data_IF_957646643036
#
_entry.id   IF_957646643036
#
_cell.length_a   1.000
_cell.length_b   1.000
_cell.length_c   1.000
_cell.angle_alpha   90.00
_cell.angle_beta   90.00
_cell.angle_gamma   90.00
#
_symmetry.space_group_name_H-M   'P 1'
#
loop_
_entity.id
_entity.type
_entity.pdbx_description
1 polymer ?
#
# COMPACT_ATOMS: atom_id res chain seq x y z
N UNK A 1 -16.34 7.53 0.22
CA UNK A 1 -15.99 7.67 1.35
C UNK A 1 -15.61 9.34 2.04
N UNK A 2 -16.53 9.58 2.66
CA UNK A 2 -16.25 10.73 3.79
C UNK A 2 -16.29 10.37 5.16
N UNK A 3 -15.26 10.73 5.63
CA UNK A 3 -14.45 10.08 7.17
C UNK A 3 -14.41 11.52 7.96
N UNK A 4 -14.61 12.74 7.10
CA UNK A 4 -14.69 14.24 7.73
C UNK A 4 -15.99 13.85 8.88
N UNK A 5 -15.66 15.01 10.21
CA UNK A 5 -16.77 14.85 10.99
C UNK A 5 -18.11 15.54 10.22
N UNK A 6 -18.95 14.99 11.01
CA UNK A 6 -20.26 15.77 10.24
C UNK A 6 -20.65 17.20 10.78
N UNK A 7 -19.92 17.86 11.83
CA UNK A 7 -20.46 19.01 12.35
C UNK A 7 -19.29 20.30 12.20
N UNK A 8 -18.13 19.68 10.66
CA UNK A 8 -17.65 20.55 10.09
C UNK A 8 -17.66 20.66 8.70
N UNK A 9 -18.30 22.36 8.29
CA UNK A 9 -18.10 22.84 6.92
C UNK A 9 -17.92 21.34 5.71
N UNK A 10 -16.71 21.23 6.06
CA UNK A 10 -15.77 20.18 5.27
C UNK A 10 -16.61 19.08 4.88
N UNK A 11 -17.21 18.74 5.77
CA UNK A 11 -17.78 17.15 5.44
C UNK A 11 -18.89 17.71 4.19
N UNK A 12 -19.78 18.51 4.30
CA UNK A 12 -20.81 19.12 3.29
C UNK A 12 -20.34 19.45 1.82
N UNK A 13 -18.74 19.99 2.03
CA UNK A 13 -18.17 20.46 0.67
C UNK A 13 -17.86 19.19 0.08
N UNK A 14 -17.15 18.11 0.62
CA UNK A 14 -16.43 16.93 0.31
C UNK A 14 -17.74 16.11 -0.67
N UNK A 15 -18.82 16.06 -0.13
CA UNK A 15 -20.02 15.41 -0.37
C UNK A 15 -20.37 15.69 -1.74
N UNK A 16 -20.16 17.72 -2.06
CA UNK A 16 -20.29 17.34 -3.50
C UNK A 16 -19.01 17.65 -4.75
N UNK A 17 -18.01 17.10 -4.06
CA UNK A 17 -16.95 16.33 -4.97
C UNK A 17 -17.21 15.11 -6.03
N UNK A 18 -17.31 15.58 -7.44
CA UNK A 18 -17.86 15.06 -8.59
C UNK A 18 -17.05 13.41 -7.78
N UNK A 19 -17.96 12.32 -8.50
CA UNK A 19 -17.06 10.72 -8.75
C UNK A 19 -16.32 10.62 -9.55
N UNK A 20 -15.73 10.36 -9.75
CA UNK A 20 -14.40 10.21 -10.90
C UNK A 20 -14.77 8.68 -11.14
N UNK A 21 -14.75 7.75 -12.79
CA UNK A 21 -15.10 6.93 -13.15
C UNK A 21 -13.90 5.78 -12.26
N UNK A 22 -13.70 4.53 -12.48
CA UNK A 22 -12.92 3.82 -11.90
C UNK A 22 -11.62 3.68 -10.70
N UNK A 23 -12.47 5.51 -9.49
CA UNK A 23 -11.45 5.68 -9.04
C UNK A 23 -12.90 6.06 -7.71
N UNK A 24 -12.51 5.15 -6.57
CA UNK A 24 -12.60 5.30 -5.05
C UNK A 24 -12.13 6.48 -4.12
N UNK A 25 -12.89 7.66 -4.15
CA UNK A 25 -12.71 8.42 -3.22
C UNK A 25 -12.56 8.73 -1.60
N UNK A 26 -11.88 8.90 -1.22
CA UNK A 26 -11.64 8.97 0.31
C UNK A 26 -11.50 10.33 0.38
N UNK A 27 -12.45 11.04 1.85
CA UNK A 27 -11.75 12.83 2.08
C UNK A 27 -12.03 12.38 3.66
N UNK A 28 -10.88 13.01 4.12
CA UNK A 28 -11.32 12.76 6.14
C UNK A 28 -10.00 13.84 6.61
N UNK A 29 -9.61 14.12 7.41
CA UNK A 29 -8.48 14.57 8.26
C UNK A 29 -7.56 13.30 8.48
N UNK A 30 -6.18 14.16 8.09
CA UNK A 30 -5.20 13.29 8.00
C UNK A 30 -3.79 13.78 8.30
N UNK A 31 -2.61 12.82 7.85
CA UNK A 31 -1.72 13.31 8.20
C UNK A 31 -0.35 12.16 7.24
N UNK A 32 0.94 12.49 7.02
CA UNK A 32 1.69 11.35 6.87
C UNK A 32 1.44 9.73 7.25
N UNK A 33 1.08 9.77 8.17
CA UNK A 33 1.13 8.15 8.57
C UNK A 33 -0.44 7.77 9.18
N UNK A 34 -1.37 8.43 8.83
CA UNK A 34 -2.96 8.12 9.16
C UNK A 34 -4.16 8.90 8.98
N UNK A 35 -5.46 8.75 8.88
CA UNK A 35 -6.48 9.54 8.86
C UNK A 35 -7.05 9.10 10.03
N UNK A 36 -8.32 10.29 10.21
CA UNK A 36 -9.04 10.05 11.59
C UNK A 36 -10.38 10.03 10.89
N UNK A 37 -11.43 9.15 11.24
CA UNK A 37 -12.72 8.79 10.83
C UNK A 37 -13.33 10.00 12.12
N UNK A 38 -13.28 10.88 11.75
CA UNK A 38 -14.27 12.64 12.06
C UNK A 38 -15.56 11.77 13.10
N UNK A 39 -16.31 11.00 12.76
CA UNK A 39 -17.51 10.65 13.22
C UNK A 39 -17.57 9.31 14.51
N UNK A 40 -16.19 8.72 14.49
CA UNK A 40 -15.82 8.10 15.72
C UNK A 40 -14.55 8.28 16.72
N UNK A 41 -13.30 9.31 16.11
CA UNK A 41 -12.43 9.67 16.37
C UNK A 41 -11.17 8.42 16.32
N UNK A 42 -11.67 7.32 15.51
CA UNK A 42 -10.87 5.86 15.24
C UNK A 42 -9.53 6.67 14.57
N UNK A 43 -8.34 6.58 14.85
CA UNK A 43 -6.90 6.45 14.05
C UNK A 43 -6.80 5.38 12.96
N UNK A 44 -6.73 5.62 11.60
CA UNK A 44 -6.87 4.83 11.02
C UNK A 44 -5.50 4.84 10.11
N UNK A 45 -4.65 3.72 10.58
CA UNK A 45 -3.53 3.70 9.67
C UNK A 45 -3.65 2.93 8.49
N UNK A 46 -2.35 2.51 7.09
CA UNK A 46 -3.15 2.37 6.07
C UNK A 46 -3.72 0.83 5.95
N UNK A 47 -3.48 0.24 7.35
CA UNK A 47 -3.93 -1.21 7.12
C UNK A 47 -5.66 -1.12 7.71
N UNK A 48 -6.05 -0.73 8.46
CA UNK A 48 -7.27 -0.34 9.11
C UNK A 48 -7.94 0.43 7.85
N UNK A 49 -7.40 1.57 7.35
CA UNK A 49 -7.89 2.19 6.03
C UNK A 49 -8.47 1.13 4.78
N UNK A 50 -7.04 0.43 4.76
CA UNK A 50 -7.83 -0.20 3.41
C UNK A 50 -8.70 -1.28 3.88
N UNK A 51 -8.70 -2.08 4.88
CA UNK A 51 -9.53 -3.02 5.51
C UNK A 51 -11.46 -2.40 5.48
N UNK A 52 -11.53 -0.80 5.87
CA UNK A 52 -12.71 0.07 5.88
C UNK A 52 -13.07 0.61 4.13
N UNK A 53 -12.01 0.60 3.64
CA UNK A 53 -11.89 0.70 1.93
C UNK A 53 -12.83 -0.82 1.37
N UNK A 54 -12.23 -1.48 1.54
CA UNK A 54 -12.67 -3.18 0.91
C UNK A 54 -13.99 -3.99 1.59
N UNK A 55 -14.01 -2.94 3.07
CA UNK A 55 -16.06 -3.12 2.90
C UNK A 55 -16.35 -2.50 2.23
N UNK A 56 -16.04 -1.20 1.75
CA UNK A 56 -16.88 -0.28 1.09
C UNK A 56 -17.59 -0.74 -0.24
N UNK A 57 -19.33 -1.07 -0.55
CA UNK A 57 -19.62 -1.57 -0.93
C UNK A 57 -19.55 -1.26 -2.84
N UNK A 58 -19.44 0.52 -2.15
CA UNK A 58 -18.30 1.02 -3.68
C UNK A 58 -17.30 0.93 -4.00
N UNK A 59 -16.61 -0.02 -3.79
CA UNK A 59 -15.31 -0.10 -3.71
C UNK A 59 -15.34 -1.38 -4.80
N UNK A 60 -14.52 -0.98 -5.63
CA UNK A 60 -14.33 -2.81 -6.44
C UNK A 60 -12.50 -2.93 -6.78
N UNK A 61 -12.08 -4.26 -6.30
CA UNK A 61 -10.58 -4.54 -6.57
C UNK A 61 -9.80 -3.72 -7.97
N UNK A 62 -9.24 -3.08 -7.63
CA UNK A 62 -8.18 -2.51 -8.86
C UNK A 62 -8.43 -1.13 -9.10
N UNK A 63 -9.49 -0.36 -8.29
CA UNK A 63 -9.76 0.88 -8.76
C UNK A 63 -8.70 1.53 -7.75
N UNK A 64 -8.96 2.95 -9.01
CA UNK A 64 -7.58 3.77 -8.38
C UNK A 64 -8.60 4.26 -7.15
N UNK A 65 -7.89 4.62 -5.64
CA UNK A 65 -8.25 5.45 -4.80
C UNK A 65 -7.26 6.94 -4.43
N UNK A 66 -8.38 7.94 -4.23
CA UNK A 66 -8.06 8.97 -4.34
C UNK A 66 -8.12 9.30 -2.85
N UNK A 67 -7.04 9.96 -2.16
CA UNK A 67 -7.34 10.36 -0.54
C UNK A 67 -7.03 11.69 -0.65
N UNK A 68 -8.06 12.21 -0.22
CA UNK A 68 -8.35 14.06 -0.09
C UNK A 68 -8.03 14.30 1.35
N UNK A 69 -7.19 14.25 1.84
CA UNK A 69 -6.75 14.70 3.29
C UNK A 69 -5.22 15.30 3.15
N UNK A 70 -4.78 16.37 3.77
CA UNK A 70 -3.73 16.71 3.75
C UNK A 70 -2.42 16.18 4.07
N UNK A 71 -1.67 16.30 3.89
CA UNK A 71 -0.13 15.47 4.06
C UNK A 71 0.11 14.04 3.78
N UNK A 72 -1.38 13.88 3.63
CA UNK A 72 -0.78 12.03 3.34
C UNK A 72 0.09 11.49 2.16
N UNK A 73 0.16 11.92 1.31
CA UNK A 73 1.80 12.13 0.11
C UNK A 73 3.03 12.06 1.11
N UNK A 74 2.92 13.10 2.14
CA UNK A 74 4.46 13.53 2.19
C UNK A 74 6.00 12.45 2.41
N UNK A 75 6.55 12.78 2.54
CA UNK A 75 7.97 12.22 3.04
C UNK A 75 8.25 11.00 2.26
N UNK A 76 9.09 10.04 2.66
CA UNK A 76 9.55 8.87 2.02
C UNK A 76 8.38 7.56 2.28
N UNK A 77 8.13 7.63 3.05
CA UNK A 77 6.60 5.88 3.55
C UNK A 77 5.54 6.44 3.67
N UNK A 78 5.10 7.64 2.63
CA UNK A 78 3.84 8.43 3.40
C UNK A 78 2.53 6.78 3.67
N UNK A 79 1.72 7.62 3.82
CA UNK A 79 0.00 6.61 4.13
C UNK A 79 0.05 6.28 2.47
N UNK A 80 -0.31 7.39 1.53
CA UNK A 80 -0.40 6.70 0.42
C UNK A 80 -0.08 5.45 -0.39
N UNK A 81 1.55 5.55 0.04
CA UNK A 81 2.31 4.56 -0.36
C UNK A 81 1.78 2.81 0.28
N UNK A 82 2.18 3.50 1.52
CA UNK A 82 1.42 2.31 2.59
C UNK A 82 0.05 1.48 2.17
N UNK A 83 -0.83 2.78 1.69
CA UNK A 83 -2.15 1.99 1.17
C UNK A 83 -2.40 1.38 0.05
N UNK A 84 -1.10 1.95 -0.72
CA UNK A 84 -1.21 1.23 -2.18
C UNK A 84 -0.80 0.14 -2.25
N UNK A 85 0.17 -0.10 -1.02
CA UNK A 85 0.68 -1.53 -1.20
C UNK A 85 -0.44 -2.54 0.10
N UNK A 86 -1.34 -1.90 0.82
CA UNK A 86 -2.30 -2.86 1.36
C UNK A 86 -3.61 -3.35 0.41
N UNK A 87 -3.60 -2.49 -0.40
CA UNK A 87 -4.82 -2.19 -0.99
C UNK A 87 -4.43 -2.89 -3.10
N UNK A 88 -3.04 -2.88 -2.86
CA UNK A 88 -2.80 -3.83 -4.17
C UNK A 88 -3.18 -2.68 -5.40
N UNK A 89 -3.18 -1.33 -5.36
CA UNK A 89 -3.98 -0.48 -6.59
C UNK A 89 -2.99 0.62 -6.40
N UNK A 90 -3.18 1.22 -7.31
CA UNK A 90 -3.09 2.59 -7.37
C UNK A 90 -3.60 4.03 -6.67
N UNK A 91 -2.80 4.40 -5.23
CA UNK A 91 -3.22 5.54 -4.58
C UNK A 91 -2.54 6.93 -4.92
N UNK A 92 -3.77 8.53 -5.15
CA UNK A 92 -3.38 9.06 -4.96
C UNK A 92 -3.34 10.32 -3.99
N UNK A 93 -2.19 10.81 -3.36
CA UNK A 93 -2.41 11.38 -2.18
C UNK A 93 -1.63 12.81 -2.22
N UNK A 94 -2.12 13.60 -1.58
CA UNK A 94 -1.87 15.11 -1.13
C UNK A 94 -0.34 14.95 -0.08
N UNK A 95 0.47 15.88 -0.89
CA UNK A 95 2.14 15.89 -0.81
C UNK A 95 2.11 16.90 0.17
N UNK A 96 1.00 18.28 -0.04
CA UNK A 96 0.63 19.69 0.88
C UNK A 96 -1.00 19.71 1.40
N UNK A 97 -1.35 20.61 1.96
CA UNK A 97 -2.84 21.34 2.08
C UNK A 97 -3.71 20.98 1.12
N UNK A 98 -4.90 20.58 1.40
CA UNK A 98 -5.97 20.47 0.43
C UNK A 98 -7.31 21.30 1.44
N UNK A 99 -7.53 22.27 0.22
CA UNK A 99 -8.64 22.72 0.37
C UNK A 99 -9.96 22.70 -0.54
N UNK A 100 -11.26 22.72 0.69
CA UNK A 100 -12.47 22.33 0.00
C UNK A 100 -13.30 23.57 0.07
N UNK A 101 -13.14 24.30 -0.83
CA UNK A 101 -14.32 25.60 -1.14
C UNK A 101 -15.64 25.31 -1.10
N UNK A 102 -16.19 25.45 -0.52
CA UNK A 102 -17.78 25.60 -0.58
C UNK A 102 -18.25 25.08 -1.83
N UNK A 103 -18.04 25.51 -2.83
CA UNK A 103 -18.40 24.85 -4.49
C UNK A 103 -18.21 23.48 -4.34
N UNK A 104 -16.79 23.08 -3.29
CA UNK A 104 -16.66 21.17 -4.03
C UNK A 104 -15.93 21.13 -4.93
N UNK A 105 -15.30 22.23 -5.59
CA UNK A 105 -14.10 22.47 -6.59
C UNK A 105 -12.95 21.73 -5.60
N UNK A 106 -12.07 20.74 -5.29
CA UNK A 106 -11.08 20.57 -4.90
C UNK A 106 -9.74 21.50 -5.53
N UNK A 107 -9.47 21.99 -5.08
CA UNK A 107 -7.97 22.37 -5.60
C UNK A 107 -7.20 22.28 -4.48
N UNK A 108 -5.72 21.31 -4.63
CA UNK A 108 -4.69 21.00 -3.84
C UNK A 108 -3.66 22.26 -3.86
N UNK A 109 -3.67 23.00 -3.01
CA UNK A 109 -2.81 24.24 -2.46
C UNK A 109 -2.03 24.31 -1.46
N UNK A 110 -1.33 25.16 -1.90
CA UNK A 110 -0.12 25.44 -0.55
C UNK A 110 -0.91 26.05 0.94
N UNK A 111 0.14 26.50 1.47
CA UNK A 111 -0.96 27.40 2.89
C UNK A 111 0.26 28.12 3.00
N UNK A 112 -0.18 29.40 3.27
CA UNK A 112 0.43 30.47 3.57
C UNK A 112 1.55 30.68 5.40
N UNK A 113 2.08 31.18 6.07
CA UNK A 113 2.74 31.12 6.94
C UNK A 113 1.47 31.70 7.71
N UNK A 114 0.26 32.35 7.66
CA UNK A 114 -0.47 33.09 8.46
C UNK A 114 -1.84 31.63 8.33
N UNK A 115 -1.82 30.85 7.91
CA UNK A 115 -2.59 29.29 7.46
C UNK A 115 -3.73 29.73 6.61
N UNK A 116 -3.51 31.20 5.55
CA UNK A 116 -4.76 31.00 4.70
C UNK A 116 -3.90 29.97 3.88
N UNK A 117 -5.56 29.88 2.47
CA UNK A 117 -4.85 29.20 1.05
C UNK A 117 -4.07 30.39 0.52
N UNK A 118 -2.86 29.45 -0.19
CA UNK A 118 -1.63 29.78 -0.66
C UNK A 118 -1.82 29.47 -2.43
N UNK A 119 -3.30 30.50 -3.07
CA UNK A 119 -3.31 30.19 -4.16
C UNK A 119 -2.32 30.36 -5.97
N UNK A 120 -0.91 30.68 -5.05
CA UNK A 120 -0.10 31.24 -5.59
C UNK A 120 0.76 29.98 -5.86
N UNK A 121 0.19 28.62 -5.60
CA UNK A 121 1.05 27.52 -5.02
C UNK A 121 0.17 25.93 -5.54
N UNK A 122 -0.33 26.15 -7.02
CA UNK A 122 -1.30 24.70 -7.39
C UNK A 122 -0.42 23.93 -7.41
N UNK A 123 -1.17 22.46 -6.13
CA UNK A 123 0.01 21.35 -6.08
C UNK A 123 -1.11 20.47 -6.79
N UNK A 124 -0.06 19.50 -7.25
CA UNK A 124 -0.39 18.25 -7.87
C UNK A 124 -0.68 16.40 -6.58
N UNK A 125 -1.58 16.21 -7.03
CA UNK A 125 -1.64 14.89 -5.93
C UNK A 125 -0.79 14.21 -6.53
N UNK A 126 0.09 13.25 -5.49
CA UNK A 126 1.22 12.56 -5.35
C UNK A 126 0.64 10.94 -6.26
N UNK A 127 1.09 10.06 -7.30
CA UNK A 127 0.67 9.01 -7.11
C UNK A 127 1.27 8.14 -6.89
N UNK A 128 0.93 7.10 -6.03
CA UNK A 128 1.61 5.77 -5.31
C UNK A 128 1.35 4.53 -6.26
N UNK A 129 2.10 3.82 -6.51
CA UNK A 129 1.64 2.21 -7.16
C UNK A 129 2.24 1.08 -6.48
N UNK A 130 1.95 -0.07 -5.79
CA UNK A 130 2.24 -0.74 -5.13
C UNK A 130 3.75 -1.08 -5.48
N UNK A 131 4.12 -1.26 -4.19
CA UNK A 131 5.72 -1.87 -4.60
C UNK A 131 5.92 -3.35 -3.93
N UNK A 132 5.77 -3.81 -4.93
CA UNK A 132 6.75 -5.58 -5.06
C UNK A 132 6.70 -5.58 -3.37
N UNK A 133 6.60 -6.61 -2.81
CA UNK A 133 6.44 -7.23 -1.40
C UNK A 133 8.26 -7.74 -1.31
N UNK A 134 8.84 -7.08 -0.81
CA UNK A 134 10.84 -7.25 -0.65
C UNK A 134 10.79 -8.24 0.33
N UNK A 135 10.39 -9.38 -1.16
CA UNK A 135 10.66 -10.92 -0.12
C UNK A 135 11.75 -10.58 0.73
N UNK A 136 11.61 -10.20 2.18
CA UNK A 136 13.35 -10.31 2.56
C UNK A 136 13.48 -12.07 2.68
N UNK A 137 14.84 -12.55 1.38
CA UNK A 137 14.87 -13.71 1.43
C UNK A 137 15.71 -14.39 2.96
N UNK A 138 15.26 -13.94 3.55
CA UNK A 138 15.64 -14.59 5.20
C UNK A 138 15.62 -15.80 5.12
N UNK A 139 14.57 -16.56 4.64
CA UNK A 139 14.18 -18.16 4.95
C UNK A 139 13.73 -19.17 3.69
N UNK A 140 15.52 -18.75 2.91
CA UNK A 140 15.10 -19.47 1.91
C UNK A 140 16.36 -20.73 1.82
N UNK A 141 16.93 -20.85 3.16
CA UNK A 141 17.88 -21.58 3.28
C UNK A 141 18.10 -22.77 4.47
N UNK A 142 16.71 -23.71 4.31
CA UNK A 142 16.97 -24.33 5.16
C UNK A 142 15.59 -25.75 3.88
N UNK A 143 16.54 -26.58 3.24
CA UNK A 143 16.00 -27.67 2.46
C UNK A 143 15.55 -27.76 1.30
N UNK A 144 17.51 -27.67 0.65
CA UNK A 144 17.72 -28.58 -0.83
C UNK A 144 18.72 -29.08 -0.76
N UNK A 145 19.39 -30.12 0.41
CA UNK A 145 20.44 -30.90 0.41
C UNK A 145 19.95 -32.35 -0.06
N UNK A 146 19.48 -32.98 -0.49
CA UNK A 146 19.37 -34.13 -1.11
C UNK A 146 18.19 -34.61 -2.50
N UNK A 147 19.27 -33.82 -3.51
CA UNK A 147 18.64 -34.19 -5.18
C UNK A 147 19.78 -33.54 -6.22
N UNK A 148 20.92 -33.96 -5.60
CA UNK A 148 21.85 -34.26 -6.88
C UNK A 148 23.32 -35.17 -6.74
N UNK A 149 22.20 -36.32 -6.73
CA UNK A 149 22.78 -37.55 -7.35
C UNK A 149 22.49 -37.83 -8.75
N UNK A 150 23.83 -38.25 -9.12
CA UNK A 150 24.43 -38.78 -10.40
C UNK A 150 24.94 -38.11 -11.69
N UNK A 151 25.99 -37.04 -12.01
CA UNK A 151 26.37 -37.32 -13.30
C UNK A 151 27.52 -37.41 -13.35
N UNK A 152 28.20 -38.29 -13.13
CA UNK A 152 29.76 -38.02 -13.41
C UNK A 152 30.42 -39.75 -13.59
N UNK A 153 30.49 -39.96 -14.82
CA UNK A 153 30.69 -41.42 -15.21
C UNK A 153 31.67 -40.72 -15.99
N UNK A 154 33.37 -41.20 -15.62
CA UNK A 154 34.16 -41.71 -16.65
C UNK A 154 35.44 -42.21 -16.10
N UNK A 155 36.13 -43.14 -16.42
CA UNK A 155 37.14 -43.38 -16.43
C UNK A 155 38.18 -43.59 -14.59
N UNK A 156 38.21 -44.66 -14.81
CA UNK A 156 39.65 -45.20 -14.88
C UNK A 156 39.71 -47.27 -14.53
N UNK A 157 40.86 -47.56 -15.07
CA UNK A 157 40.16 -49.41 -15.50
C UNK A 157 40.50 -50.42 -13.86
N UNK A 158 40.04 -51.39 -14.29
CA UNK A 158 40.24 -52.89 -13.61
C UNK A 158 41.33 -53.25 -12.95
N UNK A 159 41.33 -53.49 -11.45
CA UNK A 159 42.35 -54.20 -10.68
C UNK A 159 41.37 -55.51 -10.31
N UNK A 160 40.98 -56.58 -11.03
CA UNK A 160 41.84 -58.11 -9.94
C UNK A 160 41.53 -58.23 -8.63
N UNK A 161 39.99 -59.15 -8.60
CA UNK A 161 40.40 -60.30 -7.44
C UNK A 161 40.60 -60.34 -6.23
N UNK A 162 39.60 -60.79 -5.23
CA UNK A 162 39.42 -61.82 -4.66
C UNK A 162 37.90 -62.40 -4.29
N UNK A 163 37.64 -63.74 -3.84
CA UNK A 163 36.50 -64.15 -4.06
C UNK A 163 35.87 -64.36 -2.25
N UNK A 164 35.29 -64.74 -1.83
CA UNK A 164 34.38 -65.60 -0.93
C UNK A 164 34.47 -65.37 0.97
N UNK A 165 33.36 -65.82 1.84
CA UNK A 165 32.37 -66.24 1.40
C UNK A 165 31.26 -65.31 2.71
N UNK A 166 30.14 -65.46 2.41
CA UNK A 166 28.98 -65.74 3.57
C UNK A 166 28.77 -66.16 4.56
N UNK A 167 28.88 -65.35 5.52
CA UNK A 167 28.00 -66.01 6.57
C UNK A 167 26.32 -65.24 7.37
N UNK A 168 25.44 -66.19 6.62
CA UNK A 168 24.05 -66.49 7.18
C UNK A 168 24.10 -66.83 8.73
N UNK A 169 23.34 -66.40 9.66
CA UNK A 169 22.87 -67.18 10.53
C UNK A 169 21.61 -66.21 11.47
N UNK A 170 20.41 -66.68 11.38
CA UNK A 170 19.45 -66.75 11.98
C UNK A 170 19.42 -65.61 13.45
#
# INVERSE_FOLDING_TARGET
MNLFPSNEDIYSYAQKVANKPITFQVGGHGNPSLMVDGATGERLDAKKLAARIKKNPNYKSGMTVEIFSCNTGKGANPLGQQLANELNTTVKASNEYLWFPSNGKLTPMGMKADRSQDTSKPVTMRSFTPQSKKISKEHANYGNTKKFLILFLLLTPLISCKQHPERNLK
#
